data_IF_926151142073
#
_entry.id   IF_926151142073
#
_cell.length_a   1.000
_cell.length_b   1.000
_cell.length_c   1.000
_cell.angle_alpha   90.00
_cell.angle_beta   90.00
_cell.angle_gamma   90.00
#
_symmetry.space_group_name_H-M   'P 1'
#
loop_
_entity.id
_entity.type
_entity.pdbx_description
1 polymer ?
#
# COMPACT_ATOMS: atom_id res chain seq x y z
N UNK A 1 -66.97 -8.42 17.68
CA UNK A 1 -65.91 -7.53 17.91
C UNK A 1 -65.92 -6.13 17.93
N UNK A 2 -65.76 -5.81 19.18
CA UNK A 2 -65.98 -4.41 19.61
C UNK A 2 -64.75 -3.56 18.74
N UNK A 3 -65.60 -2.08 18.89
CA UNK A 3 -64.78 -0.94 18.29
C UNK A 3 -63.19 -0.99 18.70
N UNK A 4 -63.14 -0.97 19.95
CA UNK A 4 -61.72 -1.25 20.78
C UNK A 4 -60.83 -2.62 19.80
N UNK A 5 -61.21 -3.75 19.22
CA UNK A 5 -60.56 -4.65 18.86
C UNK A 5 -60.16 -3.92 17.39
N UNK A 6 -61.01 -3.31 16.07
CA UNK A 6 -60.94 -2.88 15.31
C UNK A 6 -59.29 -1.76 15.67
N UNK A 7 -59.16 -1.25 16.61
CA UNK A 7 -58.71 -0.13 16.39
C UNK A 7 -57.29 -0.73 16.99
N UNK A 8 -57.45 -1.57 17.90
CA UNK A 8 -56.22 -2.56 18.37
C UNK A 8 -55.38 -3.60 17.15
N UNK A 9 -56.31 -4.00 16.22
CA UNK A 9 -55.65 -4.22 15.23
C UNK A 9 -55.06 -3.54 13.80
N UNK A 10 -55.81 -2.18 14.28
CA UNK A 10 -55.42 -0.92 13.17
C UNK A 10 -53.90 -0.44 13.39
N UNK A 11 -53.73 -0.39 14.88
CA UNK A 11 -52.26 -0.13 15.14
C UNK A 11 -51.40 -0.89 14.74
N UNK A 12 -51.89 -2.63 15.16
CA UNK A 12 -50.70 -3.30 15.06
C UNK A 12 -50.26 -3.50 13.37
N UNK A 13 -51.34 -3.47 12.36
CA UNK A 13 -50.94 -3.72 11.57
C UNK A 13 -49.89 -2.38 10.76
N UNK A 14 -49.96 -1.18 11.14
CA UNK A 14 -49.31 0.21 11.21
C UNK A 14 -48.09 -0.69 12.12
N UNK A 15 -47.86 -0.92 12.43
CA UNK A 15 -46.56 -0.90 13.13
C UNK A 15 -45.52 -1.97 12.93
N UNK A 16 -46.49 -3.17 12.19
CA UNK A 16 -45.75 -4.43 11.96
C UNK A 16 -45.43 -3.46 10.37
N UNK A 17 -46.00 -2.70 9.31
CA UNK A 17 -45.22 -2.23 8.51
C UNK A 17 -44.53 -0.72 8.69
N UNK A 18 -44.11 -0.51 9.68
CA UNK A 18 -43.29 0.51 10.30
C UNK A 18 -41.63 -0.19 10.30
N UNK A 19 -42.09 -1.54 11.28
CA UNK A 19 -41.19 -2.52 11.49
C UNK A 19 -40.31 -2.63 9.93
N UNK A 20 -40.84 -3.16 8.80
CA UNK A 20 -40.65 -3.72 7.58
C UNK A 20 -39.71 -2.73 7.15
N UNK A 21 -40.38 -1.61 7.38
CA UNK A 21 -39.66 -0.28 6.63
C UNK A 21 -38.56 -0.27 7.18
N UNK A 22 -38.27 -0.05 8.12
CA UNK A 22 -36.92 -0.26 8.89
C UNK A 22 -36.21 -1.60 8.69
N UNK A 23 -36.45 -2.45 8.77
CA UNK A 23 -36.12 -3.75 8.39
C UNK A 23 -35.51 -3.85 7.33
N UNK A 24 -36.05 -3.22 6.28
CA UNK A 24 -35.19 -3.55 5.19
C UNK A 24 -34.47 -1.88 5.10
N UNK A 25 -34.38 -0.56 5.64
CA UNK A 25 -33.72 0.34 4.79
C UNK A 25 -32.11 0.21 6.29
N UNK A 26 -32.50 -1.07 7.43
CA UNK A 26 -31.45 -1.19 7.95
C UNK A 26 -30.53 -2.46 7.38
N UNK A 27 -31.45 -3.20 6.51
CA UNK A 27 -30.26 -4.40 5.63
C UNK A 27 -29.95 -3.89 4.47
N UNK A 28 -29.85 -2.63 3.76
CA UNK A 28 -29.48 -1.86 2.85
C UNK A 28 -28.50 -1.27 3.33
N UNK A 29 -28.84 -0.45 4.41
CA UNK A 29 -27.24 0.15 5.32
C UNK A 29 -26.62 -0.75 5.37
N UNK A 30 -26.66 -2.16 5.83
CA UNK A 30 -25.57 -2.72 6.34
C UNK A 30 -24.65 -3.33 4.98
N UNK A 31 -25.61 -3.86 4.28
CA UNK A 31 -24.56 -3.67 2.56
C UNK A 31 -23.60 -2.23 1.91
N UNK A 32 -24.42 -1.32 2.36
CA UNK A 32 -23.43 -0.07 1.55
C UNK A 32 -22.16 0.35 2.73
N UNK A 33 -22.69 -0.55 4.01
CA UNK A 33 -21.24 -0.59 5.29
C UNK A 33 -20.42 -1.11 5.11
N UNK A 34 -20.77 -2.83 4.72
CA UNK A 34 -19.80 -3.76 4.44
C UNK A 34 -18.97 -2.91 2.60
N UNK A 35 -19.33 -2.61 1.64
CA UNK A 35 -18.69 -1.91 0.35
C UNK A 35 -17.70 -1.01 1.08
N UNK A 36 -18.09 -0.23 1.47
CA UNK A 36 -17.35 0.88 2.24
C UNK A 36 -16.29 0.77 2.75
N UNK A 37 -16.53 -0.21 3.95
CA UNK A 37 -15.32 -1.08 4.78
C UNK A 37 -14.50 -1.73 3.43
N UNK A 38 -14.49 -2.48 2.18
CA UNK A 38 -14.12 -3.31 1.58
C UNK A 38 -13.27 -2.15 0.80
N UNK A 39 -13.68 -1.01 0.42
CA UNK A 39 -13.11 0.10 -0.41
C UNK A 39 -11.92 0.91 0.98
N UNK A 40 -12.47 1.15 2.05
CA UNK A 40 -11.24 1.48 2.32
C UNK A 40 -9.85 0.71 2.74
N UNK A 41 -10.37 -0.59 3.25
CA UNK A 41 -9.44 -1.99 3.43
C UNK A 41 -8.12 -1.70 1.87
N UNK A 42 -9.27 -1.89 0.50
CA UNK A 42 -8.10 -1.79 -0.62
C UNK A 42 -7.29 0.07 -1.01
N UNK A 43 -8.11 0.75 -0.13
CA UNK A 43 -7.52 2.00 0.04
C UNK A 43 -6.17 2.31 0.37
N UNK A 44 -6.46 1.30 1.82
CA UNK A 44 -5.09 1.40 2.87
C UNK A 44 -4.18 0.59 2.19
N UNK A 45 -4.31 -0.92 1.92
CA UNK A 45 -3.43 -1.18 1.09
C UNK A 45 -2.58 -0.90 -0.41
N UNK A 46 -3.72 0.13 -1.17
CA UNK A 46 -2.87 0.60 -2.03
C UNK A 46 -2.08 1.56 -1.40
N UNK A 47 -1.77 2.17 -0.87
CA UNK A 47 -1.65 3.38 0.31
C UNK A 47 -0.30 2.95 0.74
N UNK A 48 0.09 1.73 1.51
CA UNK A 48 0.75 1.38 2.19
C UNK A 48 1.59 0.58 1.15
N UNK A 49 1.12 -0.02 0.00
CA UNK A 49 2.04 -0.74 -1.08
C UNK A 49 2.70 0.65 -2.25
N UNK A 50 1.74 2.18 -2.45
CA UNK A 50 3.03 2.80 -2.81
C UNK A 50 3.33 3.28 -1.83
N UNK A 51 3.67 3.78 -0.45
CA UNK A 51 4.67 4.41 0.41
C UNK A 51 5.78 3.38 0.39
N UNK A 52 6.09 1.91 0.41
CA UNK A 52 6.68 0.85 0.43
C UNK A 52 7.74 1.07 -0.73
N UNK A 53 6.71 1.48 -2.16
CA UNK A 53 7.03 1.63 -3.71
C UNK A 53 7.78 2.87 -3.45
N UNK A 54 7.27 3.86 -2.66
CA UNK A 54 8.40 5.30 -2.38
C UNK A 54 9.16 4.88 -1.91
N UNK A 55 9.42 4.20 -0.87
CA UNK A 55 10.70 3.84 0.05
C UNK A 55 11.87 3.16 -0.81
N UNK A 56 11.61 2.27 -1.68
CA UNK A 56 12.06 1.65 -2.55
C UNK A 56 12.98 2.39 -3.85
N UNK A 57 11.53 3.09 -4.32
CA UNK A 57 12.15 4.17 -5.65
C UNK A 57 13.32 4.98 -5.00
N UNK A 58 12.91 5.54 -3.57
CA UNK A 58 13.87 6.68 -2.90
C UNK A 58 15.03 6.30 -2.37
N UNK A 59 15.20 4.94 -1.91
CA UNK A 59 16.83 3.67 -2.10
C UNK A 59 17.20 4.00 -3.17
N UNK A 60 16.82 2.82 -4.27
CA UNK A 60 17.04 3.14 -5.81
C UNK A 60 17.85 4.28 -5.86
N UNK A 61 16.84 5.25 -6.30
CA UNK A 61 17.72 6.62 -6.67
C UNK A 61 19.02 7.10 -5.39
N UNK A 62 18.91 6.69 -4.23
CA UNK A 62 19.96 6.88 -3.54
C UNK A 62 21.04 6.06 -3.92
N UNK A 63 20.64 4.79 -4.19
CA UNK A 63 21.96 4.09 -4.67
C UNK A 63 22.50 4.15 -5.70
N UNK A 64 21.78 4.75 -6.89
CA UNK A 64 21.95 5.22 -8.22
C UNK A 64 23.12 6.22 -8.63
N UNK A 65 22.60 7.48 -7.35
CA UNK A 65 23.19 8.83 -7.06
C UNK A 65 24.87 8.54 -6.80
N UNK A 66 25.57 7.80 -6.51
CA UNK A 66 26.75 7.52 -6.12
C UNK A 66 27.33 6.26 -6.70
N UNK A 67 26.64 5.96 -8.23
CA UNK A 67 26.92 4.38 -8.56
C UNK A 67 27.92 5.31 -9.76
N UNK A 68 28.15 6.30 -10.37
CA UNK A 68 28.92 6.72 -11.33
C UNK A 68 30.43 6.81 -10.84
N UNK A 69 30.43 7.44 -9.34
CA UNK A 69 31.39 7.87 -8.58
C UNK A 69 32.24 6.95 -8.16
N UNK A 70 31.46 5.67 -7.63
CA UNK A 70 31.73 4.47 -6.96
C UNK A 70 32.77 3.57 -7.95
N UNK A 71 31.88 3.12 -8.77
CA UNK A 71 32.50 2.61 -10.23
C UNK A 71 34.05 3.40 -10.73
N UNK A 72 33.80 5.16 -10.77
CA UNK A 72 35.15 5.50 -11.39
C UNK A 72 36.56 5.16 -10.15
N UNK A 73 36.10 5.30 -8.88
CA UNK A 73 37.00 5.19 -8.04
C UNK A 73 37.44 3.31 -7.64
N UNK A 74 36.51 2.59 -8.21
CA UNK A 74 36.95 1.17 -7.96
C UNK A 74 37.87 0.98 -9.29
N UNK A 75 36.86 1.70 -10.64
CA UNK A 75 38.05 1.42 -11.57
C UNK A 75 39.62 1.97 -11.47
N UNK A 76 39.92 2.85 -10.78
CA UNK A 76 40.92 3.51 -10.31
C UNK A 76 41.72 3.07 -9.32
N UNK A 77 41.57 1.29 -8.79
CA UNK A 77 42.06 0.78 -8.01
C UNK A 77 42.11 1.10 -6.92
N UNK A 78 41.23 2.11 -6.31
CA UNK A 78 41.02 2.26 -5.14
C UNK A 78 40.74 1.09 -4.28
N UNK A 79 40.77 0.48 -2.91
CA UNK A 79 39.84 -0.34 -2.16
C UNK A 79 38.54 0.24 -1.33
N UNK A 80 37.58 -1.06 -1.50
CA UNK A 80 36.43 -0.87 -0.82
C UNK A 80 36.16 0.00 0.62
N UNK A 81 37.05 -0.12 1.11
CA UNK A 81 37.06 1.02 2.75
C UNK A 81 37.46 2.34 2.46
N UNK A 82 38.49 2.39 1.16
CA UNK A 82 38.70 3.64 1.22
C UNK A 82 37.83 4.38 0.10
N UNK A 83 37.02 4.09 -0.61
CA UNK A 83 35.78 4.97 -1.27
C UNK A 83 34.52 4.69 -0.33
N UNK A 84 34.42 3.85 0.48
CA UNK A 84 33.57 4.09 1.62
C UNK A 84 33.56 5.34 1.98
N UNK A 85 35.19 5.83 3.16
CA UNK A 85 35.44 6.93 3.98
C UNK A 85 35.60 8.15 2.77
N UNK A 86 36.05 7.83 1.90
CA UNK A 86 35.92 9.22 0.56
C UNK A 86 34.40 9.65 0.38
N UNK A 87 33.40 8.63 0.22
CA UNK A 87 32.19 8.73 -0.26
C UNK A 87 31.39 9.28 0.84
N UNK A 88 31.51 8.79 2.28
CA UNK A 88 30.71 9.23 3.33
C UNK A 88 29.71 8.01 3.27
N UNK A 89 29.49 6.54 2.14
CA UNK A 89 28.48 5.82 2.57
C UNK A 89 29.15 4.41 2.75
N UNK A 90 28.55 3.85 3.92
CA UNK A 90 28.73 3.00 4.47
C UNK A 90 28.88 1.69 3.30
N UNK A 91 29.93 0.68 3.98
CA UNK A 91 30.23 -0.10 3.68
C UNK A 91 29.20 -1.37 2.36
N UNK A 92 28.45 -1.94 3.76
CA UNK A 92 27.33 -2.50 2.91
C UNK A 92 26.59 -1.81 1.77
N UNK A 93 25.99 -0.69 1.74
CA UNK A 93 25.20 0.40 0.75
C UNK A 93 26.68 0.48 -0.93
N UNK A 94 27.94 0.39 -0.55
CA UNK A 94 28.69 0.33 -1.17
C UNK A 94 28.88 -0.79 -1.92
N UNK A 95 28.63 -2.13 -1.53
CA UNK A 95 28.61 -3.11 -2.05
C UNK A 95 27.27 -3.92 -2.93
N UNK A 96 26.33 -3.06 -2.36
CA UNK A 96 25.33 -3.18 -3.22
C UNK A 96 25.45 -2.64 -4.57
N UNK A 97 25.76 -1.19 -4.63
CA UNK A 97 25.85 -0.12 -5.59
C UNK A 97 26.46 -1.59 -7.08
N UNK A 98 27.62 -1.66 -6.29
CA UNK A 98 28.63 -2.77 -7.03
C UNK A 98 27.84 -3.98 -7.77
N UNK A 99 26.70 -4.50 -6.73
CA UNK A 99 26.08 -5.39 -7.33
C UNK A 99 25.07 -5.28 -8.12
N UNK A 100 24.59 -4.12 -7.91
CA UNK A 100 23.21 -3.47 -8.94
C UNK A 100 24.07 -3.60 -10.11
N UNK A 101 25.06 -2.90 -10.55
CA UNK A 101 25.99 -2.63 -11.35
C UNK A 101 26.35 -3.51 -12.48
N UNK A 102 26.74 -4.78 -11.92
CA UNK A 102 26.86 -6.14 -12.37
C UNK A 102 26.11 -7.03 -12.79
N UNK A 103 24.74 -7.17 -12.02
CA UNK A 103 23.53 -7.43 -12.71
C UNK A 103 23.31 -6.79 -13.68
N UNK A 104 23.48 -5.36 -13.93
CA UNK A 104 23.30 -4.50 -15.19
C UNK A 104 24.03 -4.74 -16.16
N UNK A 105 25.20 -5.08 -16.28
CA UNK A 105 25.99 -6.00 -17.38
C UNK A 105 25.34 -7.21 -17.75
N UNK A 106 25.19 -7.65 -16.63
CA UNK A 106 25.23 -9.63 -17.25
C UNK A 106 23.91 -8.95 -17.53
N UNK A 107 22.44 -8.79 -17.60
CA UNK A 107 21.62 -8.70 -18.60
C UNK A 107 21.79 -7.82 -19.50
N UNK A 108 22.93 -6.91 -20.04
CA UNK A 108 22.64 -6.21 -21.31
C UNK A 108 23.90 -6.99 -22.15
N UNK A 109 24.21 -8.21 -21.65
CA UNK A 109 24.73 -9.59 -22.23
C UNK A 109 23.71 -10.41 -23.09
N UNK A 110 22.81 -10.50 -21.99
CA UNK A 110 21.69 -11.82 -22.54
C UNK A 110 20.69 -11.18 -23.17
N UNK A 111 20.49 -10.34 -24.21
CA UNK A 111 19.75 -9.91 -25.60
C UNK A 111 20.53 -9.59 -26.67
#
# INVERSE_FOLDING_TARGET
MEIMDYIILGALLTLVFILFILLHANSTLKKENEKLRELLYSKEKMIANLEDSRVAAKDVMDNLSSQKEVMFLLGAGESKEVISEKLGIPLNKLELIIRFDSIKKEKQFRV
#
